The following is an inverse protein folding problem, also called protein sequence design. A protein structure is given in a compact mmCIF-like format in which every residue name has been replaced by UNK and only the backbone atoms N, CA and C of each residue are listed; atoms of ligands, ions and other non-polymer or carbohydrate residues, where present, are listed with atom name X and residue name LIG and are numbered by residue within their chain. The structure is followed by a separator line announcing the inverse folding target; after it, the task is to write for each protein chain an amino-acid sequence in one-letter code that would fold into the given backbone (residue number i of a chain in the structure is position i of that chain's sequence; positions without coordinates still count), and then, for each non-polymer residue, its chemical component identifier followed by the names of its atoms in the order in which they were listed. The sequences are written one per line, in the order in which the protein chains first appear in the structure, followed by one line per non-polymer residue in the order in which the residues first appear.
data_IF_833606200702
#
_entry.id   IF_833606200702
#
_cell.length_a   1.000
_cell.length_b   1.000
_cell.length_c   1.000
_cell.angle_alpha   90.00
_cell.angle_beta   90.00
_cell.angle_gamma   90.00
#
_symmetry.space_group_name_H-M   'P 1'
#
loop_
_entity.id
_entity.type
_entity.pdbx_description
1 polymer ?
#
# COMPACT_ATOMS: atom_id res chain seq x y z
N UNK A 1 2.26 6.31 2.44
CA UNK A 1 1.29 5.13 2.97
C UNK A 1 0.85 4.53 1.88
N UNK A 2 0.13 5.03 1.32
CA UNK A 2 -1.12 4.86 0.31
C UNK A 2 -0.40 4.27 -0.73
N UNK A 3 0.46 5.22 -1.97
CA UNK A 3 1.00 4.92 -2.79
C UNK A 3 1.84 3.73 -2.60
N UNK A 4 2.94 3.46 -2.13
CA UNK A 4 3.29 2.10 -1.60
C UNK A 4 1.91 0.72 -1.46
N UNK A 5 1.16 1.00 -0.73
CA UNK A 5 0.39 -0.25 -0.58
C UNK A 5 -0.26 0.06 -1.90
N UNK A 6 -0.78 0.32 -3.29
CA UNK A 6 -0.72 0.17 -4.38
C UNK A 6 -0.32 -0.54 -5.03
N UNK A 7 1.59 -0.54 -4.90
CA UNK A 7 2.37 -1.44 -5.69
C UNK A 7 2.47 -2.55 -5.07
N UNK A 8 2.22 -2.97 -3.51
CA UNK A 8 1.74 -3.99 -3.05
C UNK A 8 0.86 -4.82 -3.19
N UNK A 9 -0.54 -4.14 -3.07
CA UNK A 9 -2.24 -4.36 -4.08
C UNK A 9 -1.65 -5.50 -5.18
N UNK A 10 -0.55 -5.10 -6.02
CA UNK A 10 -0.57 -5.76 -7.27
C UNK A 10 -0.46 -6.94 -7.74
N UNK A 11 0.30 -7.43 -6.60
CA UNK A 11 1.14 -8.76 -6.66
C UNK A 11 0.79 -9.24 -5.20
N UNK A 12 -0.51 -10.03 -4.67
CA UNK A 12 -1.08 -10.41 -3.77
C UNK A 12 -0.92 -11.82 -4.25
N UNK A 13 -0.71 -12.84 -4.87
CA UNK A 13 -0.79 -13.78 -5.44
C UNK A 13 0.72 -14.59 -5.41
N UNK A 14 1.83 -14.59 -3.60
CA UNK A 14 2.73 -15.39 -3.74
C UNK A 14 3.85 -14.85 -4.50
N UNK A 15 3.93 -13.87 -5.66
CA UNK A 15 4.89 -13.47 -6.23
C UNK A 15 6.03 -12.08 -5.29
N UNK A 16 6.70 -12.90 -4.79
CA UNK A 16 8.11 -12.08 -4.04
C UNK A 16 8.38 -10.27 -4.63
N UNK A 17 8.40 -10.59 -6.57
CA UNK A 17 9.09 -9.74 -7.20
C UNK A 17 7.92 -8.29 -7.29
N UNK A 18 7.54 -7.42 -6.29
CA UNK A 18 6.78 -6.28 -6.51
C UNK A 18 7.17 -5.26 -7.47
N UNK A 19 8.40 -5.32 -7.78
CA UNK A 19 8.69 -4.11 -9.32
C UNK A 19 8.94 -5.54 -10.22
N UNK A 20 8.65 -6.83 -10.74
CA UNK A 20 8.57 -7.30 -11.65
C UNK A 20 7.56 -6.55 -12.84
N UNK A 21 7.53 -6.51 -13.99
CA UNK A 21 6.77 -6.04 -14.90
C UNK A 21 6.02 -4.69 -14.96
N UNK A 22 6.44 -3.77 -13.60
CA UNK A 22 5.89 -2.36 -13.64
C UNK A 22 5.44 -1.45 -14.64
N UNK A 23 6.77 -1.43 -15.55
CA UNK A 23 7.09 -0.89 -16.69
C UNK A 23 6.07 -1.35 -17.62
N UNK A 24 5.71 -3.20 -17.84
CA UNK A 24 4.64 -3.47 -18.36
C UNK A 24 3.55 -2.92 -18.41
N UNK A 25 3.21 -2.43 -17.93
CA UNK A 25 1.69 -1.78 -18.02
C UNK A 25 1.58 -0.11 -17.47
N UNK A 26 1.71 0.85 -18.79
CA UNK A 26 1.50 2.41 -18.76
C UNK A 26 0.05 2.74 -17.56
N UNK A 27 -1.25 2.31 -17.87
CA UNK A 27 -1.39 2.54 -17.03
C UNK A 27 -1.01 2.43 -15.40
N UNK A 28 -0.68 1.73 -15.07
CA UNK A 28 -0.35 1.14 -13.42
C UNK A 28 0.61 2.42 -12.86
N UNK A 29 1.52 2.64 -13.90
CA UNK A 29 2.55 3.84 -13.44
C UNK A 29 2.41 5.29 -13.67
N UNK A 30 1.24 5.95 -14.93
CA UNK A 30 0.48 6.46 -15.19
C UNK A 30 -0.28 7.15 -14.07
N UNK A 31 -1.12 5.98 -13.29
CA UNK A 31 -2.07 6.39 -11.96
C UNK A 31 -1.27 6.69 -10.79
N UNK A 32 -0.52 6.05 -10.40
CA UNK A 32 0.74 6.07 -9.58
C UNK A 32 1.42 7.13 -9.70
N UNK A 33 1.76 8.17 -10.44
CA UNK A 33 2.70 9.62 -10.70
C UNK A 33 1.79 10.33 -10.83
N UNK A 34 0.43 10.30 -11.44
CA UNK A 34 -0.61 11.69 -11.34
C UNK A 34 -1.34 11.86 -9.71
N UNK A 35 -1.06 10.49 -8.92
CA UNK A 35 -1.75 10.59 -7.95
C UNK A 35 -0.59 11.47 -6.92
N UNK A 36 0.84 10.59 -7.03
CA UNK A 36 1.91 11.22 -6.32
C UNK A 36 2.00 12.84 -6.78
N UNK A 37 2.00 13.16 -8.03
CA UNK A 37 1.76 14.87 -8.25
C UNK A 37 0.60 15.45 -7.65
N UNK A 38 -0.64 14.85 -7.52
CA UNK A 38 -1.62 15.25 -6.91
C UNK A 38 -1.39 15.56 -5.57
N UNK A 39 -0.93 14.74 -4.80
CA UNK A 39 -0.77 14.50 -3.02
C UNK A 39 0.29 15.77 -3.10
N UNK A 40 0.97 16.29 -3.78
CA UNK A 40 2.07 16.86 -3.66
C UNK A 40 2.09 18.65 -4.09
N UNK A 41 0.88 18.46 -4.80
CA UNK A 41 0.20 20.21 -4.99
C UNK A 41 -0.88 20.41 -4.16
N UNK A 42 -1.72 19.56 -3.46
CA UNK A 42 -2.58 19.24 -2.32
C UNK A 42 -2.19 19.94 -1.20
N UNK A 43 -1.12 19.25 -0.73
CA UNK A 43 -0.34 19.29 0.69
C UNK A 43 0.47 20.41 0.54
N UNK A 44 1.04 20.86 -0.88
CA UNK A 44 1.86 22.11 -0.53
C UNK A 44 0.90 23.71 -0.85
N UNK A 45 -0.13 23.09 -1.40
CA UNK A 45 -1.50 24.46 -2.15
C UNK A 45 -2.41 24.30 -1.56
N UNK A 46 -3.07 23.34 -0.45
CA UNK A 46 -4.08 23.11 -0.41
C UNK A 46 -4.65 23.50 0.52
N UNK A 47 -4.00 24.31 1.11
CA UNK A 47 -4.39 25.18 2.49
C UNK A 47 -5.49 24.88 3.34
N UNK A 48 -6.14 25.98 3.73
CA UNK A 48 -7.44 25.96 4.01
C UNK A 48 -8.91 25.07 3.75
N UNK A 49 -8.91 25.17 2.19
CA UNK A 49 -10.04 24.16 1.51
C UNK A 49 -9.72 22.54 1.27
N UNK A 50 -8.35 22.03 2.09
CA UNK A 50 -7.96 20.95 1.95
C UNK A 50 -7.63 20.68 3.41
N UNK A 51 -7.67 21.96 4.44
CA UNK A 51 -6.96 22.16 6.02
C UNK A 51 -6.30 21.24 5.91
N UNK A 52 -5.12 21.57 5.11
CA UNK A 52 -3.53 21.12 4.81
C UNK A 52 -2.64 22.30 4.99
N UNK A 53 -1.81 22.25 5.96
CA UNK A 53 -0.36 22.39 5.96
C UNK A 53 0.69 21.98 5.38
N UNK A 54 1.09 23.03 4.23
CA UNK A 54 2.66 23.26 3.66
C UNK A 54 3.16 21.90 4.47
N UNK A 55 4.25 21.34 4.18
CA UNK A 55 5.29 20.07 4.78
C UNK A 55 6.55 20.42 4.81
N UNK A 56 7.40 20.35 5.69
CA UNK A 56 8.46 20.51 5.64
C UNK A 56 9.27 19.20 5.13
N UNK A 57 10.72 19.47 4.39
CA UNK A 57 11.38 18.57 3.89
C UNK A 57 11.61 17.60 4.34
N UNK A 58 11.92 17.65 5.75
CA UNK A 58 12.26 16.44 6.80
C UNK A 58 11.06 15.57 6.89
N UNK A 59 10.36 16.31 6.94
CA UNK A 59 8.87 15.51 6.65
C UNK A 59 8.54 14.66 5.99
N UNK A 60 8.84 15.27 4.80
CA UNK A 60 8.04 14.58 3.55
C UNK A 60 8.57 13.16 3.36
N UNK A 61 10.23 13.28 3.38
CA UNK A 61 11.47 12.38 3.87
C UNK A 61 10.78 11.22 4.55
N UNK A 62 10.66 11.31 6.06
CA UNK A 62 9.76 10.83 6.91
C UNK A 62 8.47 10.21 6.18
N UNK A 63 7.91 10.93 5.56
CA UNK A 63 6.14 9.77 4.80
C UNK A 63 6.93 9.03 4.11
N UNK A 64 8.00 9.24 3.52
CA UNK A 64 8.15 8.76 2.19
C UNK A 64 9.23 7.47 2.80
N UNK A 65 10.12 7.19 4.08
CA UNK A 65 10.67 6.01 4.61
C UNK A 65 9.45 5.38 5.21
N UNK A 66 8.54 5.61 5.60
CA UNK A 66 6.75 4.68 6.23
C UNK A 66 6.29 4.31 5.09
N UNK A 67 6.17 5.32 4.54
CA UNK A 67 6.00 4.21 2.84
C UNK A 67 6.21 3.19 2.45
N UNK A 68 8.26 3.38 2.05
CA UNK A 68 8.90 2.32 1.69
C UNK A 68 8.67 1.51 2.77
N UNK A 69 8.83 1.69 3.66
CA UNK A 69 7.96 0.28 5.03
C UNK A 69 7.19 -0.69 5.03
N UNK A 70 6.15 -0.22 4.15
CA UNK A 70 4.99 -1.12 4.32
C UNK A 70 5.49 -1.71 2.69
N UNK A 71 6.59 -1.77 2.25
CA UNK A 71 7.26 -2.65 0.81
C UNK A 71 7.78 -3.76 2.04
N UNK A 72 8.61 -3.21 2.70
CA UNK A 72 9.50 -4.22 3.36
C UNK A 72 8.56 -5.46 4.26
N UNK A 73 6.91 -4.60 5.06
CA UNK A 73 6.08 -5.31 5.86
C UNK A 73 5.66 -6.06 5.30
N UNK A 74 5.14 -5.69 4.14
CA UNK A 74 4.61 -6.66 3.23
C UNK A 74 5.90 -8.11 2.28
N UNK A 75 6.84 -7.55 2.37
CA UNK A 75 7.92 -9.10 2.48
C UNK A 75 7.25 -10.05 3.31
N UNK A 76 7.32 -9.45 4.82
CA UNK A 76 7.91 -10.05 6.07
C UNK A 76 6.28 -10.80 5.95
N UNK A 77 5.31 -10.40 5.94
CA UNK A 77 3.94 -10.87 5.85
C UNK A 77 3.71 -11.90 5.20
N UNK A 78 4.28 -12.11 3.69
CA UNK A 78 4.28 -13.10 2.85
C UNK A 78 5.36 -14.33 3.31
N UNK A 79 6.15 -13.78 4.24
CA UNK A 79 6.96 -14.98 4.47
C UNK A 79 6.27 -15.94 5.70
N UNK A 80 4.98 -15.91 6.53
CA UNK A 80 5.07 -16.17 7.54
C UNK A 80 3.69 -17.24 7.14
N UNK A 81 4.55 -18.48 7.29
CA UNK A 81 3.70 -19.96 6.64
C UNK A 81 2.68 -20.06 7.39
N UNK A 82 1.46 -19.95 6.68
CA UNK A 82 0.05 -20.38 7.31
C UNK A 82 -0.02 -21.62 8.38
N UNK A 83 0.76 -22.37 7.61
CA UNK A 83 0.95 -23.38 8.52
C UNK A 83 1.28 -23.63 10.09
N UNK A 84 2.29 -22.77 10.51
CA UNK A 84 2.96 -23.20 11.75
C UNK A 84 2.07 -21.94 13.01
N UNK A 85 1.35 -21.49 12.42
CA UNK A 85 0.85 -20.83 14.00
C UNK A 85 -0.93 -21.04 14.14
N UNK A 86 -1.42 -22.04 14.04
CA UNK A 86 -2.60 -22.15 14.19
C UNK A 86 -3.40 -21.18 13.51
N UNK A 87 -3.18 -20.13 12.62
CA UNK A 87 -4.09 -19.46 11.55
C UNK A 87 -4.63 -19.85 10.50
N UNK A 88 -4.34 -21.31 10.27
CA UNK A 88 -5.60 -21.97 9.42
C UNK A 88 -7.08 -22.39 9.84
N UNK A 89 -6.90 -22.39 11.36
CA UNK A 89 -8.47 -22.26 11.97
C UNK A 89 -8.89 -20.43 12.08
N UNK A 90 -8.16 -19.51 12.89
CA UNK A 90 -8.48 -18.68 12.65
C UNK A 90 -8.77 -17.85 10.96
N UNK A 91 -8.11 -18.20 10.30
CA UNK A 91 -8.30 -17.82 8.37
C UNK A 91 -9.83 -18.08 7.96
N UNK A 92 -9.89 -19.43 8.35
CA UNK A 92 -11.36 -20.39 8.01
C UNK A 92 -12.62 -19.39 8.76
N UNK A 93 -12.43 -19.55 10.52
CA UNK A 93 -13.05 -18.25 10.72
C UNK A 93 -13.46 -17.03 9.98
N UNK A 94 -12.22 -16.15 10.02
CA UNK A 94 -12.50 -14.78 9.29
C UNK A 94 -13.05 -15.07 8.38
N UNK A 95 -12.34 -15.52 7.24
CA UNK A 95 -13.07 -16.28 5.91
C UNK A 95 -14.58 -16.21 5.88
N UNK A 96 -15.32 -16.95 6.77
CA UNK A 96 -16.35 -17.52 6.78
C UNK A 96 -17.46 -16.47 7.54
N UNK A 97 -16.73 -15.89 8.36
CA UNK A 97 -17.53 -14.89 8.91
C UNK A 97 -17.49 -13.46 8.09
N UNK A 98 -17.14 -13.24 7.31
CA UNK A 98 -16.71 -12.47 6.50
C UNK A 98 -17.44 -12.11 4.98
N UNK A 99 -17.86 -13.55 4.60
CA UNK A 99 -18.52 -14.17 3.34
C UNK A 99 -20.16 -13.78 4.36
N UNK A 100 -20.62 -14.86 5.24
CA UNK A 100 -21.47 -14.68 5.68
C UNK A 100 -22.28 -12.83 5.80
N UNK A 101 -21.41 -12.00 6.06
CA UNK A 101 -21.90 -10.81 6.46
C UNK A 101 -21.96 -9.57 5.34
N UNK A 102 -21.64 -11.21 3.85
CA UNK A 102 -21.65 -9.82 2.84
C UNK A 102 -23.21 -10.59 1.71
N UNK A 103 -23.77 -11.07 2.48
CA UNK A 103 -25.03 -11.89 1.88
C UNK A 103 -26.05 -11.51 3.01
#
# INVERSE_FOLDING_TARGET
MTLFNELNARKIHGERNIFKGLFSNPIFYCIWIITFALQVVIVQFGGEWFATAPLEWHLWLACLGFGVGTLLWGQIVHCVPVNFAGLSDISKYFVKNVKVKMQ
#
